data_IF_776610125843
#
_entry.id   IF_776610125843
#
_cell.length_a   1.000
_cell.length_b   1.000
_cell.length_c   1.000
_cell.angle_alpha   90.00
_cell.angle_beta   90.00
_cell.angle_gamma   90.00
#
_symmetry.space_group_name_H-M   'P 1'
#
loop_
_entity.id
_entity.type
_entity.pdbx_description
1 polymer ?
#
# COMPACT_ATOMS: atom_id res chain seq x y z
N UNK A 1 -1.18 -13.78 -12.05
CA UNK A 1 -1.52 -12.74 -11.61
C UNK A 1 -3.02 -11.73 -11.49
N UNK A 2 -3.65 -12.32 -10.91
CA UNK A 2 -4.72 -11.47 -10.89
C UNK A 2 -5.75 -10.94 -9.72
N UNK A 3 -5.72 -9.45 -9.81
CA UNK A 3 -6.41 -8.15 -9.26
C UNK A 3 -7.92 -8.46 -8.72
N UNK A 4 -7.54 -8.45 -7.43
CA UNK A 4 -9.26 -9.03 -6.86
C UNK A 4 -10.16 -8.47 -6.34
N UNK A 5 -9.45 -6.87 -5.89
CA UNK A 5 -9.48 -6.26 -4.79
C UNK A 5 -8.83 -4.49 -4.26
N UNK A 6 -9.45 -3.66 -4.49
CA UNK A 6 -8.14 -2.91 -4.37
C UNK A 6 -9.28 -1.37 -3.53
N UNK A 7 -8.43 -0.69 -2.75
CA UNK A 7 -9.38 0.20 -1.84
C UNK A 7 -9.40 1.38 -2.58
N UNK A 8 -9.71 2.55 -1.77
CA UNK A 8 -9.57 3.58 -2.58
C UNK A 8 -8.74 4.39 -2.41
N UNK A 9 -8.30 5.45 -2.74
CA UNK A 9 -7.29 6.25 -2.88
C UNK A 9 -7.15 7.12 -1.34
N UNK A 10 -6.36 7.06 -0.89
CA UNK A 10 -6.35 7.86 0.91
C UNK A 10 -4.75 8.72 0.98
N UNK A 11 -5.16 10.13 1.21
CA UNK A 11 -4.09 10.87 1.70
C UNK A 11 -4.23 11.13 3.00
N UNK A 12 -2.78 11.02 2.96
CA UNK A 12 -2.17 11.49 4.40
C UNK A 12 -1.59 12.58 3.67
N UNK A 13 -1.22 13.48 5.08
CA UNK A 13 -0.46 14.98 5.28
C UNK A 13 0.75 14.52 5.38
N UNK A 14 1.59 15.34 4.91
CA UNK A 14 3.46 15.26 5.03
C UNK A 14 3.37 15.19 7.16
N UNK A 15 4.47 15.07 7.65
CA UNK A 15 4.56 15.14 9.07
C UNK A 15 5.47 16.23 9.39
N UNK A 16 5.51 16.69 9.98
CA UNK A 16 6.09 18.09 10.58
C UNK A 16 6.92 18.90 9.63
N UNK A 17 6.73 18.58 8.21
CA UNK A 17 6.97 19.54 6.89
C UNK A 17 6.35 19.85 6.39
N UNK A 18 5.71 21.33 6.15
CA UNK A 18 4.43 21.78 5.44
C UNK A 18 4.68 22.18 4.01
N UNK A 19 5.90 22.13 3.59
CA UNK A 19 6.45 21.70 2.21
C UNK A 19 6.52 21.20 1.26
N UNK A 20 6.38 19.78 2.32
CA UNK A 20 6.37 18.53 1.79
C UNK A 20 4.64 18.27 0.72
N UNK A 21 4.93 17.33 -0.61
CA UNK A 21 3.28 16.94 -0.94
C UNK A 21 2.82 16.07 0.36
N UNK A 22 1.24 15.96 0.15
CA UNK A 22 0.69 14.33 0.79
C UNK A 22 1.02 13.96 0.14
N UNK A 23 1.03 12.51 0.85
CA UNK A 23 1.05 11.43 0.47
C UNK A 23 -0.44 10.65 0.09
N UNK A 24 -0.26 9.72 -1.49
CA UNK A 24 -1.16 9.29 -2.06
C UNK A 24 -1.31 7.82 -1.36
N UNK A 25 -2.12 7.17 -0.76
CA UNK A 25 -1.81 4.96 -0.70
C UNK A 25 -3.28 4.55 -1.19
N UNK A 26 -3.27 3.28 -1.62
CA UNK A 26 -4.08 2.29 -1.48
C UNK A 26 -3.39 0.97 -1.41
N UNK A 27 -4.73 0.02 -1.44
CA UNK A 27 -4.30 -0.91 -1.20
C UNK A 27 -4.94 -2.07 -2.14
N UNK A 28 -4.24 -3.28 -2.39
CA UNK A 28 -4.67 -4.14 -3.49
C UNK A 28 -4.47 -5.64 -3.32
N UNK A 29 -5.49 -6.24 -3.08
CA UNK A 29 -5.67 -7.78 -3.45
C UNK A 29 -5.67 -8.34 -4.79
N UNK A 30 -4.05 -9.12 -4.63
CA UNK A 30 -3.70 -10.21 -5.76
C UNK A 30 -4.14 -11.41 -5.62
N UNK A 31 -4.43 -12.29 -6.80
CA UNK A 31 -4.41 -13.71 -6.29
C UNK A 31 -3.11 -14.49 -7.27
N UNK A 32 -2.54 -15.09 -6.46
CA UNK A 32 -1.39 -15.86 -7.92
C UNK A 32 -1.15 -17.32 -6.84
N UNK A 33 -0.29 -17.86 -8.10
CA UNK A 33 0.14 -19.09 -7.76
C UNK A 33 1.54 -18.87 -7.21
N UNK A 34 2.12 -17.70 -7.45
CA UNK A 34 3.77 -17.50 -7.30
C UNK A 34 3.74 -17.81 -5.84
N UNK A 35 5.36 -18.00 -5.44
CA UNK A 35 5.79 -17.77 -4.01
C UNK A 35 5.82 -16.24 -3.99
N UNK A 36 5.47 -16.15 -2.74
CA UNK A 36 5.69 -14.58 -2.44
C UNK A 36 7.15 -13.55 -2.89
N UNK A 37 7.97 -14.67 -2.60
CA UNK A 37 9.54 -13.82 -3.34
C UNK A 37 9.40 -13.44 -4.63
N UNK A 38 8.62 -14.66 -5.44
CA UNK A 38 8.36 -14.53 -7.11
C UNK A 38 7.53 -12.79 -7.08
N UNK A 39 6.47 -12.92 -6.02
CA UNK A 39 5.57 -11.70 -6.21
C UNK A 39 6.45 -10.69 -5.96
N UNK A 40 7.17 -10.17 -5.11
CA UNK A 40 8.11 -9.45 -4.96
C UNK A 40 8.95 -8.90 -6.18
N UNK A 41 9.46 -9.89 -6.77
CA UNK A 41 10.51 -9.49 -7.80
C UNK A 41 9.73 -8.97 -9.20
N UNK A 42 8.56 -9.54 -9.19
CA UNK A 42 7.42 -9.04 -10.61
C UNK A 42 6.77 -7.53 -9.64
N UNK A 43 6.90 -7.43 -8.75
CA UNK A 43 6.31 -5.79 -8.29
C UNK A 43 7.54 -5.06 -8.70
N UNK A 44 8.88 -5.41 -7.94
CA UNK A 44 9.96 -4.56 -8.19
C UNK A 44 9.93 -4.31 -9.98
N UNK A 45 10.10 -5.06 -10.54
CA UNK A 45 10.53 -4.80 -12.00
C UNK A 45 8.84 -3.92 -12.53
N UNK A 46 7.78 -3.89 -11.85
CA UNK A 46 6.74 -2.63 -12.08
C UNK A 46 6.97 -1.53 -11.67
N UNK A 47 7.76 -1.66 -10.37
CA UNK A 47 8.35 -0.35 -10.14
C UNK A 47 9.21 0.49 -11.12
N UNK A 48 10.17 -0.23 -11.82
CA UNK A 48 11.40 -0.33 -12.29
C UNK A 48 11.08 0.47 -13.51
N UNK A 49 9.78 -0.03 -13.90
CA UNK A 49 9.06 0.21 -15.38
C UNK A 49 8.68 1.53 -15.56
N UNK A 50 8.14 1.79 -14.01
CA UNK A 50 6.96 3.10 -13.89
C UNK A 50 7.49 4.01 -13.26
N UNK A 51 9.13 3.77 -12.60
CA UNK A 51 9.38 4.87 -11.84
C UNK A 51 10.78 5.08 -11.97
N UNK A 52 11.38 4.75 -12.65
CA UNK A 52 13.05 4.68 -13.69
C UNK A 52 13.26 5.02 -14.57
N UNK A 53 12.14 4.68 -15.62
CA UNK A 53 12.44 5.08 -16.73
C UNK A 53 12.05 6.63 -16.97
N UNK A 54 12.24 7.34 -15.84
CA UNK A 54 12.10 8.55 -15.77
C UNK A 54 13.72 9.18 -14.74
N UNK A 55 14.88 9.59 -15.03
CA UNK A 55 15.80 9.83 -14.43
C UNK A 55 15.71 11.44 -13.85
N UNK A 56 15.12 11.10 -12.80
CA UNK A 56 14.33 12.48 -12.02
C UNK A 56 15.03 12.62 -10.80
N UNK A 57 15.96 13.69 -10.68
CA UNK A 57 17.15 13.22 -9.40
C UNK A 57 16.24 13.98 -8.13
N UNK A 58 15.33 15.21 -8.68
CA UNK A 58 14.88 15.70 -7.44
C UNK A 58 13.23 15.74 -7.33
N UNK A 59 12.86 14.86 -8.16
CA UNK A 59 11.34 14.69 -8.24
C UNK A 59 11.27 13.41 -7.38
N UNK A 60 9.80 13.69 -6.35
CA UNK A 60 9.42 12.64 -5.41
C UNK A 60 9.36 11.41 -6.63
N UNK A 61 9.37 10.29 -5.68
CA UNK A 61 9.60 8.75 -6.11
C UNK A 61 7.83 8.91 -7.04
N UNK A 62 7.96 7.75 -8.16
CA UNK A 62 7.03 7.90 -8.77
C UNK A 62 5.64 6.69 -7.93
N UNK A 63 6.03 5.99 -7.51
CA UNK A 63 5.95 4.51 -7.08
C UNK A 63 6.52 3.73 -6.10
N UNK A 64 5.78 3.15 -4.62
CA UNK A 64 6.64 2.09 -4.08
C UNK A 64 5.52 1.16 -4.20
N UNK A 65 5.94 -0.26 -4.27
CA UNK A 65 4.85 -0.93 -3.78
C UNK A 65 5.43 -2.12 -3.19
N UNK A 66 4.62 -2.09 -1.62
CA UNK A 66 5.22 -2.77 -0.49
C UNK A 66 4.60 -4.09 -0.64
N UNK A 67 5.11 -5.55 -0.41
CA UNK A 67 4.04 -6.78 -0.25
C UNK A 67 3.62 -6.07 1.43
N UNK A 68 2.66 -6.55 2.14
CA UNK A 68 2.08 -6.42 2.96
C UNK A 68 1.84 -7.84 3.35
N UNK A 69 1.03 -8.43 3.62
CA UNK A 69 0.82 -9.78 3.98
C UNK A 69 -0.11 -10.87 3.05
N UNK A 70 -0.11 -12.22 3.74
CA UNK A 70 -0.68 -13.50 2.74
C UNK A 70 -2.38 -13.06 3.47
N UNK A 71 -3.36 -13.62 2.90
CA UNK A 71 -4.59 -14.02 2.84
C UNK A 71 -4.32 -14.73 4.62
N UNK A 72 -4.15 -15.57 4.27
CA UNK A 72 -4.20 -16.50 5.40
C UNK A 72 -3.43 -16.47 7.06
N UNK A 73 -2.46 -14.90 7.03
CA UNK A 73 -1.68 -14.74 8.12
C UNK A 73 -0.30 -15.54 7.84
N UNK A 74 0.06 -16.28 7.06
CA UNK A 74 1.11 -16.61 6.96
C UNK A 74 2.64 -15.74 7.12
N UNK A 75 3.86 -16.15 7.51
CA UNK A 75 4.42 -15.64 7.33
C UNK A 75 5.75 -16.04 6.88
N UNK A 76 6.25 -15.03 6.23
CA UNK A 76 7.91 -15.08 5.46
C UNK A 76 8.76 -14.39 5.69
N UNK A 77 9.98 -15.09 6.18
CA UNK A 77 11.10 -14.31 6.47
C UNK A 77 12.07 -14.43 6.17
N UNK A 78 12.46 -14.11 4.94
CA UNK A 78 13.76 -14.14 4.31
C UNK A 78 14.51 -12.54 4.24
N UNK A 79 16.38 -12.46 4.05
CA UNK A 79 16.59 -11.48 3.59
C UNK A 79 15.78 -10.54 2.82
N UNK A 80 15.03 -11.05 1.46
CA UNK A 80 14.58 -10.15 0.35
C UNK A 80 13.07 -9.70 1.00
N UNK A 81 12.55 -10.42 1.65
CA UNK A 81 11.21 -10.43 2.41
C UNK A 81 10.46 -10.92 3.73
N UNK A 82 9.91 -9.75 4.17
CA UNK A 82 9.31 -10.55 5.55
C UNK A 82 7.37 -10.11 5.41
N UNK A 83 6.97 -11.13 5.51
CA UNK A 83 5.35 -10.94 5.63
C UNK A 83 5.08 -11.01 6.96
N UNK A 84 3.95 -10.71 7.79
CA UNK A 84 3.68 -9.80 7.38
C UNK A 84 4.84 -8.53 7.26
N UNK A 85 3.96 -7.35 6.69
CA UNK A 85 5.12 -6.29 6.66
C UNK A 85 5.39 -5.73 8.17
N UNK A 86 6.67 -5.95 8.77
CA UNK A 86 7.22 -5.15 10.01
C UNK A 86 6.49 -3.97 10.42
N UNK A 87 6.25 -3.01 9.47
CA UNK A 87 5.44 -1.77 10.05
C UNK A 87 4.16 -1.85 9.74
N UNK A 88 3.12 -3.06 9.34
CA UNK A 88 2.37 -2.82 9.04
C UNK A 88 1.26 -2.32 10.06
N UNK A 89 1.33 -2.79 10.62
CA UNK A 89 0.22 -2.96 11.96
C UNK A 89 0.41 -1.08 13.02
N UNK A 90 1.41 -0.52 12.68
CA UNK A 90 1.26 1.06 13.12
C UNK A 90 1.49 1.57 12.10
N UNK A 91 1.04 1.32 10.73
CA UNK A 91 0.97 2.57 9.87
C UNK A 91 -0.13 2.69 9.54
N UNK A 92 -1.13 3.92 10.18
CA UNK A 92 -2.53 4.08 9.67
C UNK A 92 -3.09 3.99 8.56
N UNK A 93 -1.77 4.88 7.52
CA UNK A 93 -2.04 4.87 5.90
C UNK A 93 -1.91 3.53 5.25
N UNK A 94 -1.61 2.43 5.63
CA UNK A 94 -1.43 1.32 5.37
C UNK A 94 -3.41 0.66 5.56
N UNK A 95 -3.00 0.65 7.15
CA UNK A 95 -4.25 0.11 7.86
C UNK A 95 -5.58 0.43 7.42
N UNK A 96 -5.93 1.72 7.13
CA UNK A 96 -7.09 2.08 6.47
C UNK A 96 -7.83 1.60 5.25
N UNK A 97 -6.49 1.83 4.64
CA UNK A 97 -7.14 1.45 2.98
C UNK A 97 -6.85 -0.37 3.19
N UNK A 98 -6.33 -0.81 3.78
CA UNK A 98 -6.72 -2.56 3.88
C UNK A 98 -7.82 -3.04 4.52
N UNK A 99 -7.91 -2.03 5.48
CA UNK A 99 -9.56 -2.40 6.06
C UNK A 99 -10.51 -2.31 5.22
N UNK A 100 -10.31 -1.07 4.33
CA UNK A 100 -11.53 -1.33 3.38
C UNK A 100 -12.28 -2.31 2.74
N UNK A 101 -10.82 -2.99 2.47
CA UNK A 101 -10.70 -4.56 1.39
C UNK A 101 -10.95 -5.58 2.36
N UNK A 102 -10.63 -5.39 3.41
CA UNK A 102 -10.20 -6.48 3.96
C UNK A 102 -10.10 -6.26 4.97
N UNK A 103 -11.47 -5.94 6.17
CA UNK A 103 -11.93 -5.61 7.74
C UNK A 103 -11.58 -6.82 8.44
N UNK A 104 -11.82 -7.57 7.77
CA UNK A 104 -12.26 -8.90 8.69
C UNK A 104 -10.89 -9.90 8.51
N UNK A 105 -9.73 -10.17 8.22
CA UNK A 105 -8.66 -10.34 7.82
C UNK A 105 -7.73 -10.39 9.53
N UNK A 106 -7.87 -11.59 9.93
CA UNK A 106 -6.84 -11.77 11.46
C UNK A 106 -5.53 -11.85 10.48
N UNK A 107 -4.83 -10.19 11.82
CA UNK A 107 -3.46 -10.67 11.43
C UNK A 107 -3.22 -10.64 13.06
N UNK A 108 -2.07 -11.44 14.07
CA UNK A 108 -2.07 -11.35 15.13
C UNK A 108 -2.92 -12.17 15.59
N UNK A 109 -4.13 -11.79 17.20
CA UNK A 109 -4.97 -12.19 17.30
C UNK A 109 -5.96 -11.01 17.12
N UNK A 110 -6.13 -10.57 16.10
CA UNK A 110 -7.24 -9.21 15.81
C UNK A 110 -7.40 -8.99 14.73
N UNK A 111 -8.24 -8.82 14.10
CA UNK A 111 -8.76 -8.23 12.86
C UNK A 111 -8.33 -7.21 12.04
N UNK A 112 -8.24 -6.82 10.94
CA UNK A 112 -7.39 -5.44 10.52
C UNK A 112 -8.43 -4.45 11.00
N UNK A 113 -9.71 -4.00 10.97
CA UNK A 113 -10.66 -3.40 11.39
C UNK A 113 -10.45 -2.65 13.00
N UNK A 114 -10.02 -3.97 13.74
CA UNK A 114 -9.82 -3.29 15.15
C UNK A 114 -8.09 -3.16 15.61
N UNK A 115 -7.05 -3.36 14.25
CA UNK A 115 -5.59 -2.85 14.64
C UNK A 115 -6.11 -1.31 13.88
N UNK A 116 -6.37 -1.31 13.54
CA UNK A 116 -6.83 0.17 12.63
C UNK A 116 -7.64 1.52 13.44
N UNK A 117 -8.47 0.70 14.31
CA UNK A 117 -9.40 1.54 15.21
C UNK A 117 -8.34 2.14 16.27
N UNK A 118 -7.01 1.10 16.68
CA UNK A 118 -6.25 1.63 18.13
C UNK A 118 -5.43 2.56 17.38
N UNK A 119 -5.07 3.25 16.38
CA UNK A 119 -4.38 4.03 15.72
C UNK A 119 -4.27 5.50 15.99
N UNK A 120 -4.19 6.09 16.54
CA UNK A 120 -4.12 7.71 16.71
C UNK A 120 -4.64 8.34 15.51
N UNK A 121 -3.76 7.84 14.59
CA UNK A 121 -3.01 8.84 13.47
C UNK A 121 -4.34 8.17 12.53
N UNK A 122 -5.44 6.99 12.44
CA UNK A 122 -6.51 6.93 11.46
C UNK A 122 -7.25 8.16 11.36
N UNK A 123 -7.77 9.09 11.68
CA UNK A 123 -8.29 10.81 11.53
C UNK A 123 -7.28 11.49 10.60
N UNK A 124 -5.96 10.90 9.99
CA UNK A 124 -5.19 11.86 9.59
C UNK A 124 -5.62 11.50 7.97
N UNK A 125 -5.89 10.15 7.96
CA UNK A 125 -5.98 9.43 6.51
C UNK A 125 -7.11 9.57 6.37
N UNK A 126 -7.09 10.34 5.08
CA UNK A 126 -8.62 10.69 4.57
C UNK A 126 -8.73 10.17 3.06
N UNK A 127 -10.23 9.98 2.71
CA UNK A 127 -10.66 9.17 1.96
C UNK A 127 -10.61 10.46 0.50
N UNK A 128 -10.05 10.01 -0.82
CA UNK A 128 -10.24 11.14 -1.41
C UNK A 128 -11.43 10.77 -2.62
N UNK A 129 -12.78 11.61 -2.29
CA UNK A 129 -13.80 11.03 -3.16
C UNK A 129 -14.48 11.40 -3.99
N UNK A 130 -13.11 12.03 -4.76
CA UNK A 130 -13.52 12.37 -6.01
C UNK A 130 -11.95 12.41 -6.49
N UNK A 131 -11.53 11.62 -7.98
CA UNK A 131 -10.78 11.51 -8.84
C UNK A 131 -10.87 11.92 -10.38
N UNK A 132 -10.27 13.13 -10.40
CA UNK A 132 -11.13 13.57 -11.61
C UNK A 132 -9.98 13.06 -12.31
N UNK A 133 -11.43 12.51 -13.21
CA UNK A 133 -11.36 11.58 -14.59
C UNK A 133 -10.36 12.43 -15.57
N UNK A 134 -9.02 12.20 -16.01
CA UNK A 134 -8.32 13.38 -16.90
C UNK A 134 -8.21 12.09 -18.30
N UNK A 135 -8.27 12.82 -19.04
CA UNK A 135 -8.10 12.01 -20.47
C UNK A 135 -6.42 11.99 -20.86
N UNK A 136 -6.05 11.08 -19.99
CA UNK A 136 -4.63 10.71 -20.31
C UNK A 136 -3.57 10.74 -21.45
N UNK A 137 -4.40 10.56 -22.32
CA UNK A 137 -3.60 9.92 -23.90
C UNK A 137 -4.10 11.29 -25.18
N UNK A 138 -4.37 12.49 -24.12
CA UNK A 138 -4.27 13.93 -25.13
C UNK A 138 -3.72 15.06 -24.51
N UNK A 139 -2.48 14.97 -25.05
CA UNK A 139 -1.41 15.82 -24.90
C UNK A 139 -0.85 16.66 -25.93
#
# INVERSE_FOLDING_TARGET
MELTAYSSVYETPPWGIEEQPAFYNMVACIETEFAPVEVLHRMQRIETALGRVRDIHWGPRTMDIDLLCMEGGETVKTEELQLPHPYLLDRAFVLVPLAEIAPTLVLGAETIENHAARLPDVAHVVRVDRIAIMELGKH
#
